data_IF_354940568441
#
_entry.id   IF_354940568441
#
_cell.length_a   1.000
_cell.length_b   1.000
_cell.length_c   1.000
_cell.angle_alpha   90.00
_cell.angle_beta   90.00
_cell.angle_gamma   90.00
#
_symmetry.space_group_name_H-M   'P 1'
#
loop_
_entity.id
_entity.type
_entity.pdbx_description
1 polymer ?
#
# COMPACT_ATOMS: atom_id res chain seq x y z
N UNK A 1 -1.47 8.33 -22.10
CA UNK A 1 -1.26 7.12 -21.52
C UNK A 1 -1.51 7.40 -20.15
N UNK A 2 -2.29 6.56 -19.20
CA UNK A 2 -2.85 6.58 -18.01
C UNK A 2 -1.75 6.53 -17.08
N UNK A 3 -0.86 7.09 -16.54
CA UNK A 3 0.02 6.76 -15.10
C UNK A 3 -0.90 6.52 -14.34
N UNK A 4 -0.40 4.78 -14.00
CA UNK A 4 -1.47 3.80 -13.78
C UNK A 4 -0.49 4.31 -12.05
N UNK A 5 -1.03 4.78 -11.47
CA UNK A 5 -0.28 4.52 -10.12
C UNK A 5 -0.27 3.55 -9.31
N UNK A 6 0.73 3.25 -9.38
CA UNK A 6 1.18 1.94 -8.44
C UNK A 6 1.26 1.72 -7.04
N UNK A 7 1.42 3.40 -6.26
CA UNK A 7 1.16 3.60 -5.08
C UNK A 7 -0.01 2.78 -4.58
N UNK A 8 -1.46 3.59 -5.07
CA UNK A 8 -2.62 2.91 -4.24
C UNK A 8 -3.14 1.54 -4.84
N UNK A 9 -2.33 1.03 -5.74
CA UNK A 9 -2.72 -0.35 -5.99
C UNK A 9 -1.63 -0.96 -5.10
N UNK A 10 -0.66 -0.69 -4.93
CA UNK A 10 0.03 -1.80 -4.19
C UNK A 10 -0.07 -1.47 -2.72
N UNK A 11 -0.89 -0.32 -1.81
CA UNK A 11 -1.16 -0.02 -0.61
C UNK A 11 -2.89 -0.86 -0.57
N UNK A 12 -3.35 -0.85 -1.69
CA UNK A 12 -4.49 -1.31 -1.57
C UNK A 12 -4.70 -3.09 -1.61
N UNK A 13 -4.04 -3.22 -2.29
CA UNK A 13 -3.40 -4.89 -2.15
C UNK A 13 -3.24 -5.50 -1.12
N UNK A 14 -1.99 -4.65 -0.14
CA UNK A 14 -1.30 -4.88 1.00
C UNK A 14 -2.68 -4.53 1.83
N UNK A 15 -3.78 -3.90 1.77
CA UNK A 15 -4.43 -3.68 2.69
C UNK A 15 -6.04 -4.32 3.11
N UNK A 16 -5.81 -5.33 1.32
CA UNK A 16 -7.06 -6.10 1.36
C UNK A 16 -6.48 -7.53 2.18
N UNK A 17 -4.94 -7.74 1.67
CA UNK A 17 -4.70 -8.77 1.91
C UNK A 17 -4.43 -9.02 4.27
N UNK A 18 -4.03 -8.06 4.12
CA UNK A 18 -3.62 -7.48 5.81
C UNK A 18 -5.30 -7.71 6.85
N UNK A 19 -6.18 -7.31 5.89
CA UNK A 19 -7.55 -7.12 6.79
C UNK A 19 -7.84 -8.32 6.48
N UNK A 20 -7.79 -9.61 4.89
CA UNK A 20 -8.31 -10.89 5.22
C UNK A 20 -7.72 -11.77 6.27
N UNK A 21 -6.39 -11.59 6.16
CA UNK A 21 -5.44 -12.16 7.35
C UNK A 21 -5.80 -11.92 8.77
N UNK A 22 -5.81 -10.96 9.18
CA UNK A 22 -6.83 -10.22 10.35
C UNK A 22 -8.00 -10.53 10.62
N UNK A 23 -8.75 -10.76 9.63
CA UNK A 23 -9.98 -10.99 9.98
C UNK A 23 -9.91 -12.68 10.15
N UNK A 24 -9.03 -13.50 9.59
CA UNK A 24 -9.52 -14.57 9.46
C UNK A 24 -8.66 -15.23 11.29
N UNK A 25 -7.56 -14.30 11.62
CA UNK A 25 -6.81 -14.71 13.04
C UNK A 25 -7.69 -14.27 13.80
N UNK A 26 -8.56 -13.51 13.67
CA UNK A 26 -9.07 -12.73 14.92
C UNK A 26 -8.19 -11.86 15.29
N UNK A 27 -7.42 -10.87 14.69
CA UNK A 27 -6.33 -10.20 15.16
C UNK A 27 -5.74 -9.08 14.32
N UNK A 28 -6.72 -8.04 13.88
CA UNK A 28 -6.92 -7.48 13.18
C UNK A 28 -5.66 -6.25 13.42
N UNK A 29 -5.49 -5.90 14.72
CA UNK A 29 -4.29 -5.13 15.43
C UNK A 29 -3.10 -5.71 14.91
N UNK A 30 -3.09 -6.75 14.72
CA UNK A 30 -1.38 -6.76 13.93
C UNK A 30 -1.27 -7.05 13.02
N UNK A 31 -2.52 -7.93 11.99
CA UNK A 31 -1.99 -7.85 10.86
C UNK A 31 -2.13 -6.80 9.34
N UNK A 32 -3.13 -6.01 10.33
CA UNK A 32 -3.63 -4.88 9.22
C UNK A 32 -2.21 -3.90 9.24
N UNK A 33 -1.38 -3.11 9.98
CA UNK A 33 0.08 -2.46 9.84
C UNK A 33 1.01 -3.52 9.35
N UNK A 34 1.04 -4.88 9.44
CA UNK A 34 1.49 -5.77 8.48
C UNK A 34 1.62 -5.34 6.85
N UNK A 35 0.52 -5.67 6.87
CA UNK A 35 -0.22 -5.53 5.20
C UNK A 35 -0.21 -3.83 4.91
N UNK A 36 -0.45 -3.01 5.63
CA UNK A 36 0.46 -1.62 5.10
C UNK A 36 1.63 -1.47 4.85
N UNK A 37 2.40 -2.17 5.78
CA UNK A 37 3.87 -2.08 5.46
C UNK A 37 3.98 -2.71 4.17
N UNK A 38 3.58 -4.00 4.25
CA UNK A 38 4.16 -4.84 2.91
C UNK A 38 3.20 -4.27 1.71
N UNK A 39 2.52 -3.68 1.54
CA UNK A 39 1.95 -2.91 0.58
C UNK A 39 2.52 -1.79 -0.05
N UNK A 40 2.84 -1.14 1.17
CA UNK A 40 3.35 0.32 0.90
C UNK A 40 4.95 0.26 0.13
N UNK A 41 5.35 -0.88 0.87
CA UNK A 41 6.90 -1.07 0.70
C UNK A 41 6.98 -2.18 -1.11
N UNK A 42 5.90 -2.91 -1.46
CA UNK A 42 5.41 -3.09 -2.83
C UNK A 42 5.12 -1.98 -4.17
N UNK A 43 4.29 -1.12 -3.41
CA UNK A 43 3.93 0.23 -4.04
C UNK A 43 5.20 1.36 -4.31
N UNK A 44 5.88 1.12 -3.35
CA UNK A 44 6.85 1.93 -3.69
C UNK A 44 8.31 1.14 -3.97
N UNK A 45 8.77 0.12 -4.25
CA UNK A 45 9.55 -0.34 -5.00
C UNK A 45 8.99 -0.89 -6.32
N UNK A 46 7.67 -0.77 -6.52
CA UNK A 46 7.11 -1.13 -8.02
C UNK A 46 6.86 0.64 -8.54
N UNK A 47 6.64 1.84 -8.28
CA UNK A 47 6.60 2.91 -8.03
C UNK A 47 8.36 3.00 -8.73
N UNK A 48 8.90 2.55 -7.77
CA UNK A 48 10.56 3.19 -8.22
C UNK A 48 11.37 2.43 -9.30
N UNK A 49 10.40 1.11 -9.32
CA UNK A 49 11.42 0.06 -10.40
C UNK A 49 10.27 0.41 -11.65
N UNK A 50 9.91 1.69 -12.07
CA UNK A 50 8.39 2.03 -12.84
C UNK A 50 8.68 3.03 -13.29
N UNK A 51 9.27 4.38 -12.86
CA UNK A 51 9.30 5.77 -12.96
C UNK A 51 10.55 6.42 -12.14
N UNK A 52 11.51 6.77 -12.82
CA UNK A 52 11.61 8.05 -13.77
C UNK A 52 10.35 8.82 -13.03
N UNK A 53 10.25 9.88 -12.38
CA UNK A 53 9.27 11.16 -12.73
C UNK A 53 8.21 11.15 -11.93
N UNK A 54 7.98 11.44 -10.68
CA UNK A 54 7.00 12.62 -9.60
C UNK A 54 6.01 12.24 -9.20
N UNK A 55 5.79 11.88 -8.12
CA UNK A 55 4.80 13.11 -7.05
C UNK A 55 3.66 12.43 -7.18
N UNK A 56 2.69 12.60 -6.49
CA UNK A 56 1.93 13.02 -5.76
C UNK A 56 1.40 12.72 -4.20
N UNK A 57 1.40 13.78 -3.11
CA UNK A 57 0.46 13.78 -1.69
C UNK A 57 -0.57 12.72 -0.95
N UNK A 58 0.02 12.68 -0.20
CA UNK A 58 -1.29 12.80 0.82
C UNK A 58 -1.03 13.36 2.00
N UNK A 59 -1.16 14.69 2.57
CA UNK A 59 -1.40 15.44 3.68
C UNK A 59 -2.22 14.27 4.73
N UNK A 60 -1.77 14.48 5.97
CA UNK A 60 -1.99 14.38 7.39
C UNK A 60 -1.26 15.77 7.50
N UNK A 61 -1.69 16.55 7.97
CA UNK A 61 -2.01 18.00 8.41
C UNK A 61 -2.60 18.55 9.51
N UNK A 62 -2.74 18.23 10.79
CA UNK A 62 -3.90 18.92 11.97
C UNK A 62 -5.17 18.09 11.98
#
# INVERSE_FOLDING_TARGET
MAKKSALPIGLGAGVAIGAALGAATGDIAIWLPVGIAIGAALGTTLMAAGSDSEDDNKDEGE
#
